data_IF_520598085057
#
_entry.id   IF_520598085057
#
_cell.length_a   1.000
_cell.length_b   1.000
_cell.length_c   1.000
_cell.angle_alpha   90.00
_cell.angle_beta   90.00
_cell.angle_gamma   90.00
#
_symmetry.space_group_name_H-M   'P 1'
#
loop_
_entity.id
_entity.type
_entity.pdbx_description
1 polymer ?
#
# COMPACT_ATOMS: atom_id res chain seq x y z
N UNK A 1 -12.41 -16.52 -0.46
CA UNK A 1 -13.78 -15.32 0.02
C UNK A 1 -14.82 -15.18 -0.74
N UNK A 2 -16.09 -15.00 -0.39
CA UNK A 2 -17.06 -14.76 -0.43
C UNK A 2 -17.51 -13.66 -1.16
N UNK A 3 -18.05 -13.17 -2.30
CA UNK A 3 -17.94 -11.92 -2.64
C UNK A 3 -18.78 -11.09 -1.97
N UNK A 4 -19.40 -11.64 -1.12
CA UNK A 4 -20.55 -10.72 -0.18
C UNK A 4 -19.18 -10.21 1.22
N UNK A 5 -18.02 -11.28 1.31
CA UNK A 5 -17.03 -10.50 2.41
C UNK A 5 -15.97 -9.36 2.09
N UNK A 6 -16.08 -9.28 0.40
CA UNK A 6 -15.41 -8.34 -0.09
C UNK A 6 -16.04 -7.04 -0.19
N UNK A 7 -17.46 -7.38 -0.64
CA UNK A 7 -18.08 -5.87 -0.11
C UNK A 7 -18.36 -5.45 1.18
N UNK A 8 -18.39 -6.08 2.53
CA UNK A 8 -18.49 -5.57 3.69
C UNK A 8 -17.26 -5.19 3.94
N UNK A 9 -15.76 -5.56 4.28
CA UNK A 9 -14.65 -5.16 4.18
C UNK A 9 -13.88 -4.36 3.23
N UNK A 10 -14.73 -4.05 1.86
CA UNK A 10 -14.73 -2.67 1.21
C UNK A 10 -15.40 -1.36 1.58
N UNK A 11 -16.19 -1.41 2.87
CA UNK A 11 -16.75 -0.66 3.32
C UNK A 11 -16.28 -0.21 5.15
N UNK A 12 -15.30 -1.25 5.39
CA UNK A 12 -14.90 -1.51 6.60
C UNK A 12 -15.58 -1.91 7.75
N UNK A 13 -16.87 -2.93 7.08
CA UNK A 13 -17.64 -3.83 8.16
C UNK A 13 -16.50 -5.13 8.46
N UNK A 14 -16.42 -5.07 9.61
CA UNK A 14 -15.72 -6.54 9.74
C UNK A 14 -13.85 -6.57 9.58
N UNK A 15 -13.77 -5.04 9.98
CA UNK A 15 -12.47 -4.97 9.84
C UNK A 15 -12.14 -4.06 11.46
N UNK A 16 -11.90 -4.99 12.26
CA UNK A 16 -11.42 -5.14 13.79
C UNK A 16 -10.42 -4.14 14.06
N UNK A 17 -9.46 -3.53 13.26
CA UNK A 17 -8.43 -2.85 13.42
C UNK A 17 -8.57 -1.23 13.29
N UNK A 18 -8.56 -0.28 13.98
CA UNK A 18 -8.96 0.82 14.38
C UNK A 18 -8.09 1.42 13.07
N UNK A 19 -7.24 1.26 12.80
CA UNK A 19 -5.80 1.81 11.98
C UNK A 19 -6.30 1.35 10.30
N UNK A 20 -6.78 0.09 10.42
CA UNK A 20 -6.92 -0.19 9.04
C UNK A 20 -8.60 0.05 8.85
N UNK A 21 -9.60 0.08 9.48
CA UNK A 21 -10.62 0.81 9.33
C UNK A 21 -10.89 2.24 8.52
N UNK A 22 -9.56 3.10 9.59
CA UNK A 22 -9.57 4.35 9.10
C UNK A 22 -8.82 4.77 7.55
N UNK A 23 -8.00 3.54 7.21
CA UNK A 23 -7.26 3.50 5.78
C UNK A 23 -8.31 2.89 4.51
N UNK A 24 -9.37 2.48 5.16
CA UNK A 24 -10.56 1.99 4.25
C UNK A 24 -11.46 3.12 4.24
N UNK A 25 -11.83 3.71 5.23
CA UNK A 25 -13.16 4.67 5.19
C UNK A 25 -12.35 6.24 4.58
N UNK A 26 -10.98 6.61 4.86
CA UNK A 26 -10.69 7.74 4.29
C UNK A 26 -9.58 7.75 3.45
N UNK A 27 -9.34 6.53 3.11
CA UNK A 27 -8.50 6.63 1.94
C UNK A 27 -9.14 5.60 0.41
N UNK A 28 -9.76 4.43 0.99
CA UNK A 28 -9.95 3.81 -0.30
C UNK A 28 -11.16 3.91 -0.70
N UNK A 29 -12.55 4.17 0.22
CA UNK A 29 -13.66 4.70 -0.06
C UNK A 29 -14.01 5.83 -1.18
N UNK A 30 -13.59 7.32 -0.84
CA UNK A 30 -13.59 7.90 -1.39
C UNK A 30 -12.78 7.81 -2.78
N UNK A 31 -14.03 8.42 -3.74
CA UNK A 31 -13.68 8.90 -5.18
C UNK A 31 -13.17 10.07 -5.45
N UNK A 32 -12.94 10.99 -4.88
CA UNK A 32 -12.16 12.30 -5.44
C UNK A 32 -11.15 12.00 -4.29
N UNK A 33 -9.79 13.45 -4.77
CA UNK A 33 -8.70 13.65 -3.74
C UNK A 33 -9.40 14.14 -2.64
N UNK A 34 -8.54 13.91 -1.52
CA UNK A 34 -8.84 14.70 -0.21
C UNK A 34 -8.15 15.17 0.43
N UNK A 35 -7.88 16.57 0.28
CA UNK A 35 -6.80 17.59 0.95
C UNK A 35 -5.14 17.55 0.00
N UNK A 36 -4.42 18.46 0.71
CA UNK A 36 -3.29 18.02 0.37
C UNK A 36 -2.61 18.65 -1.17
N UNK A 37 -1.42 18.52 -1.32
CA UNK A 37 -0.57 18.70 -2.09
C UNK A 37 -0.82 17.43 -2.94
N UNK A 38 -1.33 18.02 -4.56
CA UNK A 38 -1.65 16.60 -5.51
C UNK A 38 -0.04 16.00 -6.28
N UNK A 39 0.77 16.30 -5.85
CA UNK A 39 1.93 15.88 -6.48
C UNK A 39 2.15 14.31 -7.14
N UNK A 40 1.88 13.55 -5.91
CA UNK A 40 1.83 12.08 -5.78
C UNK A 40 0.99 11.36 -6.89
N UNK A 41 -0.26 11.78 -7.04
CA UNK A 41 -1.24 11.52 -7.70
C UNK A 41 -0.69 11.85 -9.55
N UNK A 42 -0.67 13.09 -9.44
CA UNK A 42 0.30 13.65 -10.64
C UNK A 42 1.53 12.39 -10.97
N UNK A 43 2.55 12.25 -10.35
CA UNK A 43 3.60 11.50 -10.25
C UNK A 43 2.73 10.07 -10.95
N UNK A 44 2.16 9.35 -10.21
CA UNK A 44 1.69 8.29 -10.38
C UNK A 44 0.61 8.25 -12.12
N UNK A 45 0.06 8.83 -12.41
CA UNK A 45 -0.97 9.59 -14.07
C UNK A 45 0.16 9.77 -14.68
N UNK A 46 1.64 9.95 -14.72
CA UNK A 46 3.10 10.10 -15.30
C UNK A 46 3.69 8.93 -15.63
N UNK A 47 3.17 7.62 -14.16
CA UNK A 47 3.94 6.40 -14.46
C UNK A 47 3.15 5.74 -15.10
N UNK A 48 2.23 5.82 -15.36
CA UNK A 48 0.69 5.03 -16.09
C UNK A 48 -0.36 4.26 -15.35
N UNK A 49 -0.06 5.10 -13.86
CA UNK A 49 -1.29 4.21 -13.20
C UNK A 49 -2.87 4.74 -12.94
N UNK A 50 -3.09 4.02 -13.21
CA UNK A 50 -4.83 4.59 -13.61
C UNK A 50 -5.69 5.45 -12.19
N UNK A 51 -6.03 7.08 -12.58
CA UNK A 51 -6.79 7.96 -11.94
C UNK A 51 -7.27 7.34 -10.56
N UNK A 52 -8.39 6.50 -10.31
CA UNK A 52 -8.66 5.96 -9.28
C UNK A 52 -7.72 5.23 -8.21
N UNK A 53 -6.76 4.48 -9.00
CA UNK A 53 -5.32 4.01 -8.45
C UNK A 53 -4.42 5.28 -7.57
N UNK A 54 -4.53 5.99 -8.28
CA UNK A 54 -3.59 7.36 -8.00
C UNK A 54 -4.29 8.08 -6.75
N UNK A 55 -5.51 8.31 -7.37
CA UNK A 55 -6.76 9.30 -5.84
C UNK A 55 -6.43 8.26 -4.51
N UNK A 56 -6.57 7.13 -4.46
CA UNK A 56 -6.43 6.40 -3.66
C UNK A 56 -4.78 6.30 -2.80
N UNK A 57 -3.83 6.46 -3.62
CA UNK A 57 -3.07 6.69 -2.95
C UNK A 57 -2.38 7.95 -2.67
N UNK A 58 -2.88 8.81 -3.16
CA UNK A 58 -3.11 10.01 -3.06
C UNK A 58 -3.74 9.94 -1.43
N UNK A 59 -4.85 9.70 -1.18
CA UNK A 59 -5.61 9.96 -0.22
C UNK A 59 -5.35 9.47 1.63
N UNK A 60 -4.63 8.17 1.26
CA UNK A 60 -3.76 7.14 2.21
C UNK A 60 -2.30 8.01 2.61
N UNK A 61 -1.57 8.20 1.34
CA UNK A 61 -0.50 9.19 2.25
C UNK A 61 -0.83 10.33 3.42
N UNK A 62 -2.00 10.92 2.69
CA UNK A 62 -2.43 12.26 3.49
C UNK A 62 -3.46 11.93 5.08
N UNK A 63 -3.95 10.79 4.81
CA UNK A 63 -4.86 10.12 5.84
C UNK A 63 -3.43 9.52 6.82
N UNK A 64 -2.37 8.93 6.54
CA UNK A 64 -1.04 8.54 7.55
C UNK A 64 -0.88 9.31 8.32
N UNK A 65 -0.56 10.80 7.31
CA UNK A 65 0.42 11.74 7.40
C UNK A 65 2.41 11.97 6.45
N UNK A 66 2.00 10.76 5.99
CA UNK A 66 3.57 10.33 5.37
C UNK A 66 3.91 11.75 4.22
N UNK A 67 5.18 12.34 4.36
CA UNK A 67 5.33 13.36 3.45
C UNK A 67 5.89 13.03 2.25
N UNK A 68 6.83 12.00 2.29
CA UNK A 68 7.84 11.20 1.31
C UNK A 68 7.35 9.82 0.81
N UNK A 69 7.25 9.58 -0.92
CA UNK A 69 7.08 8.58 -1.78
C UNK A 69 8.40 8.54 -2.27
N UNK A 70 8.16 7.34 -3.22
CA UNK A 70 9.06 6.81 -4.34
C UNK A 70 8.48 5.53 -5.14
N UNK A 71 8.63 5.88 -6.35
CA UNK A 71 8.32 5.04 -7.21
C UNK A 71 9.23 4.25 -8.11
N UNK A 72 8.68 3.15 -8.06
CA UNK A 72 10.48 2.47 -9.09
C UNK A 72 11.42 2.32 -8.60
N UNK A 73 11.80 3.10 -7.35
CA UNK A 73 13.21 3.80 -6.75
C UNK A 73 13.32 3.13 -4.78
N UNK A 74 13.65 2.50 -4.69
CA UNK A 74 14.31 2.99 -3.02
C UNK A 74 14.98 4.39 -2.43
N UNK A 75 14.08 4.56 -1.60
CA UNK A 75 14.04 6.07 -1.01
C UNK A 75 15.81 6.31 -0.43
N UNK A 76 16.42 7.14 -0.84
CA UNK A 76 17.37 7.51 -0.20
C UNK A 76 17.60 8.18 1.41
N UNK A 77 16.56 8.55 1.65
CA UNK A 77 16.48 8.99 3.00
C UNK A 77 15.02 9.06 3.19
N UNK A 78 14.91 8.69 4.48
CA UNK A 78 13.15 8.89 5.15
C UNK A 78 12.52 7.31 4.88
N UNK A 79 13.51 6.64 4.46
CA UNK A 79 12.50 5.10 4.35
C UNK A 79 11.52 5.24 5.16
N UNK A 80 11.51 5.34 6.53
CA UNK A 80 11.01 4.91 7.60
C UNK A 80 9.39 5.76 7.35
N UNK A 81 9.20 6.50 7.16
CA UNK A 81 8.18 7.36 7.22
C UNK A 81 8.17 7.83 5.81
N UNK A 82 7.92 6.50 4.93
CA UNK A 82 7.82 6.92 3.46
C UNK A 82 6.81 5.80 2.87
N UNK A 83 6.27 6.29 1.81
CA UNK A 83 5.31 5.60 0.96
C UNK A 83 5.94 4.97 -0.92
N UNK A 84 6.83 3.66 -0.31
CA UNK A 84 7.48 3.02 -1.53
C UNK A 84 5.96 2.48 -2.04
N UNK A 85 5.99 2.63 -3.71
CA UNK A 85 4.92 2.29 -4.68
C UNK A 85 6.29 1.38 -5.77
N UNK A 86 5.94 0.16 -5.92
CA UNK A 86 6.50 -0.56 -6.95
C UNK A 86 4.90 -0.89 -7.75
N UNK A 87 5.65 -0.51 -9.12
CA UNK A 87 4.44 -0.41 -10.44
C UNK A 87 4.47 -1.98 -11.07
N UNK A 88 3.55 -2.29 -12.04
CA UNK A 88 3.46 -3.68 -13.09
C UNK A 88 5.25 -3.22 -13.38
N UNK A 89 5.85 -2.26 -13.90
CA UNK A 89 7.02 -2.70 -14.40
C UNK A 89 8.54 -2.30 -13.73
N UNK A 90 7.90 -2.28 -12.18
CA UNK A 90 9.20 -2.28 -11.29
C UNK A 90 10.22 -3.45 -11.85
N UNK A 91 11.64 -2.92 -11.73
CA UNK A 91 12.42 -4.31 -11.95
C UNK A 91 12.93 -4.99 -10.58
N UNK A 92 12.68 -6.42 -10.74
CA UNK A 92 12.34 -7.54 -9.44
C UNK A 92 13.67 -6.99 -8.59
N UNK A 93 15.20 -6.70 -8.62
CA UNK A 93 15.98 -6.44 -7.94
C UNK A 93 15.29 -5.36 -6.94
N UNK A 94 15.21 -3.97 -7.77
CA UNK A 94 14.24 -2.85 -6.74
C UNK A 94 13.26 -3.12 -5.73
N UNK A 95 12.52 -4.25 -5.97
CA UNK A 95 11.30 -4.37 -5.50
C UNK A 95 12.31 -5.46 -3.98
N UNK A 96 12.90 -5.77 -4.48
CA UNK A 96 13.82 -6.79 -3.40
C UNK A 96 14.60 -5.68 -2.20
N UNK A 97 15.05 -4.70 -3.20
CA UNK A 97 15.51 -3.84 -2.26
C UNK A 97 14.56 -2.79 -1.31
N UNK A 98 13.60 -2.35 -1.57
CA UNK A 98 12.41 -1.92 -1.26
C UNK A 98 12.25 -2.62 0.12
N UNK A 99 12.02 -3.70 -0.41
CA UNK A 99 11.67 -4.82 1.08
C UNK A 99 12.98 -4.88 2.13
N UNK A 100 14.07 -4.72 1.89
CA UNK A 100 14.70 -5.16 2.47
C UNK A 100 15.49 -4.06 2.96
N UNK A 101 14.93 -2.90 2.69
CA UNK A 101 15.39 -1.18 3.49
C UNK A 101 14.38 -1.04 4.55
N UNK A 102 13.40 -1.81 4.49
CA UNK A 102 11.76 -1.27 5.20
C UNK A 102 12.22 -2.27 6.49
N UNK A 103 12.21 -3.94 6.23
CA UNK A 103 12.57 -5.02 7.32
C UNK A 103 14.09 -4.63 7.87
N UNK A 104 14.88 -4.01 7.33
CA UNK A 104 16.30 -3.80 8.09
C UNK A 104 15.60 -2.25 9.13
N UNK A 105 14.75 -1.67 8.83
CA UNK A 105 14.07 -0.79 9.85
C UNK A 105 13.14 -1.31 11.14
N UNK A 106 12.90 -2.14 11.24
CA UNK A 106 12.04 -2.88 11.78
C UNK A 106 12.22 -2.57 13.35
N UNK A 107 13.72 -2.53 13.92
CA UNK A 107 13.60 -2.00 15.26
C UNK A 107 13.13 -0.47 15.87
N UNK A 108 12.52 -0.14 14.76
CA UNK A 108 12.26 1.26 15.28
C UNK A 108 10.69 1.31 14.81
N UNK A 109 9.82 2.49 15.34
CA UNK A 109 8.09 2.53 14.77
C UNK A 109 8.01 2.91 13.89
N UNK A 110 8.00 2.85 12.46
CA UNK A 110 7.68 2.82 11.07
C UNK A 110 6.58 3.12 10.95
N UNK A 111 6.62 4.28 10.00
CA UNK A 111 5.29 4.47 9.28
C UNK A 111 5.09 3.82 7.54
N UNK A 112 6.15 3.04 7.42
CA UNK A 112 6.81 2.81 6.48
C UNK A 112 5.70 1.99 5.50
N UNK A 113 5.52 2.27 4.12
CA UNK A 113 4.10 1.58 3.68
C UNK A 113 4.83 0.87 2.33
N UNK A 114 4.73 -0.29 1.66
CA UNK A 114 4.89 -0.38 0.53
C UNK A 114 3.99 -0.70 -0.46
N UNK A 115 3.30 -0.13 -1.02
CA UNK A 115 2.53 -0.64 -2.26
C UNK A 115 2.58 -1.35 -3.07
N UNK A 116 2.34 -2.19 -3.73
CA UNK A 116 2.84 -3.16 -4.86
C UNK A 116 1.31 -3.46 -5.44
N UNK A 117 1.58 -2.77 -6.80
CA UNK A 117 0.54 -2.21 -8.16
C UNK A 117 0.81 -3.63 -8.89
N UNK A 118 -0.26 -4.44 -9.08
CA UNK A 118 -0.23 -5.16 -9.62
C UNK A 118 -0.73 -5.60 -11.81
N UNK A 119 -0.41 -5.97 -12.10
CA UNK A 119 -1.18 -6.44 -13.48
C UNK A 119 -2.14 -7.43 -13.53
N UNK A 120 -3.42 -7.61 -14.21
CA UNK A 120 -3.92 -8.85 -14.18
C UNK A 120 -2.96 -10.28 -14.88
N UNK A 121 -3.31 -11.37 -14.27
CA UNK A 121 -2.21 -12.69 -14.65
C UNK A 121 -1.92 -13.79 -13.58
N UNK A 122 -1.65 -14.51 -13.64
CA UNK A 122 -1.41 -15.89 -12.69
C UNK A 122 0.13 -15.51 -11.60
N UNK A 123 0.92 -14.42 -12.82
CA UNK A 123 2.23 -14.29 -12.47
C UNK A 123 2.31 -13.62 -11.29
N UNK A 124 1.45 -12.32 -11.49
CA UNK A 124 0.89 -11.67 -10.59
C UNK A 124 0.57 -11.86 -9.13
N UNK A 125 -0.06 -12.78 -9.69
CA UNK A 125 -1.06 -13.38 -8.22
C UNK A 125 -0.32 -14.49 -7.33
N UNK A 126 0.56 -15.05 -7.78
CA UNK A 126 1.58 -16.02 -7.73
C UNK A 126 2.83 -14.68 -6.77
N UNK A 127 3.14 -13.79 -7.06
CA UNK A 127 4.20 -13.08 -6.73
C UNK A 127 3.28 -11.95 -4.99
N UNK A 128 2.15 -11.79 -5.64
CA UNK A 128 1.41 -10.88 -4.34
C UNK A 128 1.43 -12.32 -2.73
N UNK A 129 0.59 -13.33 -3.39
CA UNK A 129 0.56 -14.21 -2.27
C UNK A 129 1.57 -14.43 -1.35
N UNK A 130 3.04 -14.58 -2.55
CA UNK A 130 4.10 -14.52 -1.65
C UNK A 130 4.32 -13.74 -0.97
N UNK A 131 4.52 -12.38 -1.63
CA UNK A 131 5.05 -11.10 -0.20
C UNK A 131 3.97 -11.53 0.89
N UNK A 132 2.36 -11.39 0.85
CA UNK A 132 1.71 -11.35 1.65
C UNK A 132 2.16 -12.59 2.85
N UNK A 133 2.52 -13.98 2.43
CA UNK A 133 2.89 -14.76 3.47
C UNK A 133 3.99 -14.58 3.77
N UNK A 134 5.37 -14.11 2.71
CA UNK A 134 6.38 -14.10 3.73
C UNK A 134 6.40 -12.27 5.21
N UNK A 135 5.19 -11.41 4.16
CA UNK A 135 5.01 -10.40 5.38
C UNK A 135 5.16 -10.84 7.07
N UNK A 136 5.36 -9.77 7.94
CA UNK A 136 5.31 -10.17 9.04
C UNK A 136 4.19 -9.08 9.71
N UNK A 137 3.74 -8.59 8.97
CA UNK A 137 3.16 -7.11 9.52
C UNK A 137 1.62 -7.36 9.04
N UNK A 138 1.19 -6.22 9.21
CA UNK A 138 -0.40 -6.37 8.51
C UNK A 138 -0.07 -5.77 7.01
N UNK A 139 -1.48 -6.16 6.32
CA UNK A 139 -1.44 -5.93 5.06
C UNK A 139 -2.89 -5.69 4.25
N UNK A 140 -3.10 -4.86 3.55
CA UNK A 140 -4.32 -4.61 2.80
C UNK A 140 -4.60 -4.92 1.48
N UNK A 141 -5.56 -5.85 0.62
CA UNK A 141 -5.21 -6.23 -0.94
C UNK A 141 -6.34 -5.37 -1.41
N UNK A 142 -6.16 -4.33 -2.30
CA UNK A 142 -7.18 -3.77 -3.16
C UNK A 142 -7.29 -4.82 -4.42
N UNK A 143 -8.43 -4.73 -5.03
CA UNK A 143 -8.20 -5.51 -6.83
C UNK A 143 -6.46 -5.21 -7.69
N UNK A 144 -6.44 -3.43 -7.00
CA UNK A 144 -5.01 -3.43 -8.50
C UNK A 144 -3.81 -3.33 -7.28
N UNK A 145 -3.83 -3.93 -6.56
CA UNK A 145 -2.40 -3.10 -5.41
C UNK A 145 -2.68 -3.52 -4.03
N UNK A 146 -1.35 -3.93 -3.29
CA UNK A 146 -1.51 -4.79 -1.92
C UNK A 146 -0.35 -3.89 -1.09
N UNK A 147 -1.44 -3.19 -0.05
CA UNK A 147 -0.40 -2.41 0.81
C UNK A 147 0.00 -3.26 2.32
N UNK A 148 1.48 -3.16 2.31
CA UNK A 148 2.47 -3.77 3.60
C UNK A 148 2.87 -2.45 3.67
N UNK A 149 2.21 -3.17 5.21
CA UNK A 149 2.44 -1.83 6.59
C UNK A 149 3.60 -2.55 7.59
N UNK A 150 4.35 -1.41 7.75
CA UNK A 150 5.71 -1.93 8.60
C UNK A 150 5.82 -1.63 9.74
N UNK A 151 5.22 -1.23 10.11
CA UNK A 151 4.72 -0.42 11.25
C UNK A 151 4.94 -1.86 12.76
N UNK A 152 5.72 -1.90 13.34
CA UNK A 152 5.70 -3.17 14.08
C UNK A 152 4.37 -3.30 15.16
N UNK A 153 4.20 -1.93 15.59
CA UNK A 153 2.47 -2.11 17.26
C UNK A 153 1.40 -2.60 15.82
N UNK A 154 1.57 -2.91 14.73
CA UNK A 154 0.41 -3.54 14.19
C UNK A 154 0.15 -5.26 14.31
N UNK A 155 -1.06 -6.13 14.24
CA UNK A 155 -0.47 -7.50 14.31
C UNK A 155 -0.44 -8.14 12.90
N UNK A 156 -0.07 -9.02 12.38
CA UNK A 156 -0.15 -9.89 11.52
C UNK A 156 -1.72 -9.88 10.75
N UNK A 157 -1.81 -10.18 9.66
CA UNK A 157 -3.28 -9.64 9.22
C UNK A 157 -3.32 -9.07 7.90
N UNK A 158 -4.22 -9.84 7.44
CA UNK A 158 -4.35 -9.74 5.48
C UNK A 158 -5.50 -9.40 5.45
N UNK A 159 -6.12 -8.30 5.10
CA UNK A 159 -7.57 -8.09 4.62
C UNK A 159 -7.75 -7.50 3.27
N UNK A 160 -8.75 -8.36 2.87
CA UNK A 160 -9.02 -8.05 1.18
C UNK A 160 -10.00 -6.78 1.44
N UNK A 161 -10.05 -5.84 0.71
CA UNK A 161 -11.09 -4.55 1.03
C UNK A 161 -10.87 -3.90 -0.35
#
# INVERSE_FOLDING_TARGET
MKWEQRLRHSRGYGVHSPFLYGVVRQAMMPHHMVGGPTQLHSDLQAAGISNRTATRLHNYLHHVGLSEWSIDKVPSIGAEESLMIATPDCPTEVLKQMITTVVGSEEHNTKATLCVIHRRGKTSKRLRRRLVAEHKGMSAEKRHFTLLFFNPALPKQHIII
#
